data_IF_027836103319
#
_entry.id   IF_027836103319
#
_cell.length_a   1.000
_cell.length_b   1.000
_cell.length_c   1.000
_cell.angle_alpha   90.00
_cell.angle_beta   90.00
_cell.angle_gamma   90.00
#
_symmetry.space_group_name_H-M   'P 1'
#
loop_
_entity.id
_entity.type
_entity.pdbx_description
1 polymer ?
#
# COMPACT_ATOMS: atom_id res chain seq x y z
N UNK A 1 10.00 9.25 42.38
CA UNK A 1 10.08 8.06 41.02
C UNK A 1 8.63 8.48 39.90
N UNK A 2 8.14 9.24 39.51
CA UNK A 2 6.79 9.51 38.88
C UNK A 2 6.78 10.79 38.17
N UNK A 3 7.69 9.94 36.92
CA UNK A 3 7.30 10.50 35.77
C UNK A 3 6.63 11.02 35.45
N UNK A 4 5.49 12.64 35.36
CA UNK A 4 4.49 12.96 34.64
C UNK A 4 4.65 12.79 32.72
N UNK A 5 4.25 11.80 32.12
CA UNK A 5 3.48 11.80 31.34
C UNK A 5 3.18 13.40 30.41
N UNK A 6 4.15 13.64 29.26
CA UNK A 6 4.48 15.06 28.80
C UNK A 6 3.75 14.90 27.52
N UNK A 7 1.87 14.62 27.38
CA UNK A 7 1.08 14.81 26.23
C UNK A 7 0.92 15.81 25.43
N UNK A 8 2.24 16.25 24.50
CA UNK A 8 1.92 16.46 22.96
C UNK A 8 2.19 15.49 22.13
N UNK A 9 1.27 14.98 22.01
CA UNK A 9 1.01 14.61 20.47
C UNK A 9 0.63 15.30 19.70
N UNK A 10 2.31 15.34 19.06
CA UNK A 10 2.06 16.13 17.43
C UNK A 10 1.41 15.16 16.93
N UNK A 11 -0.13 15.28 16.34
CA UNK A 11 -0.69 14.86 14.83
C UNK A 11 -0.13 15.21 13.68
N UNK A 12 0.76 14.55 13.79
CA UNK A 12 1.14 14.43 11.82
C UNK A 12 0.45 14.06 11.61
N UNK A 13 -0.82 15.20 11.19
CA UNK A 13 -1.56 14.58 10.10
C UNK A 13 -0.74 14.17 8.49
N UNK A 14 -0.58 12.54 7.71
CA UNK A 14 -0.21 12.16 6.68
C UNK A 14 -0.99 13.17 5.56
N UNK A 15 -0.98 14.26 5.39
CA UNK A 15 -1.66 14.90 4.34
C UNK A 15 -1.60 13.65 2.96
N UNK A 16 -3.04 13.45 2.42
CA UNK A 16 -2.96 12.81 1.30
C UNK A 16 -2.08 13.84 0.42
N UNK A 17 -1.68 13.51 -0.83
CA UNK A 17 -0.73 13.56 -1.80
C UNK A 17 -2.01 14.12 -2.49
N UNK A 18 -1.82 15.13 -3.57
CA UNK A 18 -3.22 15.26 -4.54
C UNK A 18 -3.86 14.17 -5.39
N UNK A 19 -2.82 13.27 -5.63
CA UNK A 19 -2.84 11.60 -6.01
C UNK A 19 -3.02 10.78 -5.84
N UNK A 20 -3.33 10.80 -4.55
CA UNK A 20 -3.76 10.01 -3.24
C UNK A 20 -5.43 10.36 -3.35
N UNK A 21 -6.20 11.03 -3.64
CA UNK A 21 -7.17 11.62 -3.51
C UNK A 21 -8.52 11.19 -4.97
N UNK A 22 -7.65 10.68 -6.06
CA UNK A 22 -8.76 10.41 -6.41
C UNK A 22 -8.96 9.02 -6.25
N UNK A 23 -9.83 8.25 -6.34
CA UNK A 23 -10.70 7.35 -6.07
C UNK A 23 -10.42 6.04 -7.24
N UNK A 24 -10.21 5.06 -6.71
CA UNK A 24 -9.30 3.99 -7.96
C UNK A 24 -10.72 3.50 -8.77
N UNK A 25 -12.08 3.49 -8.00
CA UNK A 25 -13.23 3.32 -9.00
C UNK A 25 -13.43 4.17 -10.15
N UNK A 26 -13.25 5.36 -9.66
CA UNK A 26 -13.11 6.38 -10.83
C UNK A 26 -11.95 6.93 -12.09
N UNK A 27 -11.06 5.48 -11.82
CA UNK A 27 -10.06 5.50 -13.22
C UNK A 27 -10.89 4.63 -13.88
N UNK A 28 -10.67 5.24 -15.43
CA UNK A 28 -11.17 4.77 -16.66
C UNK A 28 -11.15 3.09 -17.06
N UNK A 29 -9.64 2.93 -16.30
CA UNK A 29 -9.34 1.37 -16.74
C UNK A 29 -10.21 0.10 -15.42
N UNK A 30 -10.91 1.17 -14.48
CA UNK A 30 -11.69 0.46 -13.04
C UNK A 30 -12.80 -0.41 -13.31
N UNK A 31 -13.35 -0.26 -14.68
CA UNK A 31 -14.61 -1.46 -14.86
C UNK A 31 -14.29 -1.80 -16.41
N UNK A 32 -13.92 -3.44 -16.24
CA UNK A 32 -13.67 -4.24 -17.58
C UNK A 32 -14.93 -4.32 -17.94
N UNK A 33 -16.00 -4.25 -19.08
CA UNK A 33 -17.11 -5.22 -19.88
C UNK A 33 -17.00 -6.68 -19.19
N UNK A 34 -15.70 -6.90 -19.44
CA UNK A 34 -15.68 -8.21 -19.23
C UNK A 34 -14.24 -8.86 -18.83
N UNK A 35 -14.02 -8.50 -17.44
CA UNK A 35 -12.95 -8.98 -16.57
C UNK A 35 -12.42 -10.42 -16.53
N UNK A 36 -13.26 -11.09 -16.85
CA UNK A 36 -12.82 -12.70 -16.26
C UNK A 36 -11.26 -13.18 -17.07
N UNK A 37 -10.57 -13.46 -16.23
CA UNK A 37 -9.24 -14.29 -16.79
C UNK A 37 -9.61 -15.59 -17.75
N UNK A 38 -8.44 -15.86 -17.96
CA UNK A 38 -8.62 -17.34 -18.78
C UNK A 38 -9.59 -17.95 -17.81
N UNK A 39 -9.00 -18.84 -16.67
CA UNK A 39 -9.17 -19.42 -15.76
C UNK A 39 -10.97 -19.08 -15.43
N UNK A 40 -11.43 -18.27 -15.32
CA UNK A 40 -12.43 -17.65 -15.04
C UNK A 40 -13.47 -18.04 -16.32
N UNK A 41 -13.00 -18.14 -17.43
CA UNK A 41 -13.89 -18.27 -18.46
C UNK A 41 -13.83 -19.74 -18.82
N UNK A 42 -12.45 -20.36 -18.47
CA UNK A 42 -12.50 -21.77 -18.51
C UNK A 42 -13.64 -22.10 -17.44
N UNK A 43 -13.72 -21.95 -16.09
CA UNK A 43 -14.86 -22.43 -14.93
C UNK A 43 -15.83 -21.57 -15.72
N UNK A 44 -16.47 -20.87 -15.95
CA UNK A 44 -17.50 -20.31 -16.92
C UNK A 44 -17.91 -20.92 -17.72
N UNK A 45 -17.32 -22.16 -18.58
CA UNK A 45 -17.41 -22.55 -19.85
C UNK A 45 -18.13 -24.02 -19.33
N UNK A 46 -17.11 -24.60 -18.13
CA UNK A 46 -17.79 -25.72 -17.03
C UNK A 46 -19.46 -25.64 -16.85
N UNK A 47 -19.91 -24.51 -16.51
CA UNK A 47 -20.67 -23.59 -15.53
C UNK A 47 -22.12 -23.87 -16.61
N UNK A 48 -21.67 -23.34 -17.93
CA UNK A 48 -22.66 -23.47 -19.19
C UNK A 48 -22.72 -24.80 -19.47
N UNK A 49 -22.03 -25.66 -19.60
CA UNK A 49 -21.96 -27.07 -20.03
C UNK A 49 -22.63 -27.71 -19.22
N UNK A 50 -23.31 -27.33 -18.01
CA UNK A 50 -23.78 -28.08 -17.05
C UNK A 50 -25.25 -27.46 -17.29
N UNK A 51 -25.44 -26.50 -17.89
CA UNK A 51 -26.90 -25.74 -18.24
C UNK A 51 -27.72 -26.65 -19.71
N UNK A 52 -26.31 -26.95 -20.53
CA UNK A 52 -26.83 -27.47 -21.84
C UNK A 52 -26.75 -29.34 -21.68
N UNK A 53 -28.11 -29.93 -22.24
CA UNK A 53 -28.54 -31.23 -22.08
C UNK A 53 -27.56 -31.68 -23.57
N UNK A 54 -27.19 -33.13 -22.67
CA UNK A 54 -26.69 -33.89 -23.76
C UNK A 54 -27.56 -35.03 -24.08
N UNK A 55 -27.70 -35.06 -25.65
CA UNK A 55 -28.74 -36.50 -26.00
C UNK A 55 -27.60 -37.38 -26.52
N UNK A 56 -27.25 -38.48 -26.09
CA UNK A 56 -27.25 -40.01 -27.03
C UNK A 56 -27.25 -40.42 -28.17
N UNK A 57 -26.79 -41.20 -28.74
CA UNK A 57 -26.81 -41.90 -29.94
C UNK A 57 -28.68 -42.32 -30.53
N UNK A 58 -29.30 -42.57 -29.55
CA UNK A 58 -30.59 -42.86 -29.13
C UNK A 58 -31.97 -41.28 -29.33
N UNK A 59 -30.90 -40.29 -29.08
CA UNK A 59 -31.76 -38.93 -29.05
C UNK A 59 -32.77 -39.21 -27.51
N UNK A 60 -31.91 -39.69 -26.90
CA UNK A 60 -32.24 -39.61 -25.48
C UNK A 60 -31.70 -38.58 -24.87
N UNK A 61 -32.51 -37.90 -23.71
CA UNK A 61 -31.29 -37.00 -22.87
C UNK A 61 -30.48 -37.77 -21.81
N UNK A 62 -29.00 -38.02 -21.94
CA UNK A 62 -28.18 -38.23 -20.89
C UNK A 62 -27.21 -37.80 -20.63
N UNK A 63 -27.44 -36.59 -19.23
CA UNK A 63 -27.38 -35.49 -18.87
C UNK A 63 -26.73 -34.60 -19.63
N UNK A 64 -25.29 -33.99 -19.03
CA UNK A 64 -25.16 -32.85 -19.75
C UNK A 64 -23.63 -32.80 -20.44
N UNK A 65 -23.00 -32.01 -20.88
CA UNK A 65 -22.12 -31.48 -21.36
C UNK A 65 -20.88 -31.51 -20.61
N UNK A 66 -20.90 -31.11 -19.23
CA UNK A 66 -19.85 -31.19 -18.26
C UNK A 66 -19.09 -32.34 -18.66
N UNK A 67 -19.51 -33.51 -18.06
CA UNK A 67 -18.34 -34.44 -18.09
C UNK A 67 -17.54 -34.32 -19.77
N UNK A 68 -17.54 -33.35 -20.58
CA UNK A 68 -16.58 -33.89 -21.39
C UNK A 68 -15.50 -32.24 -21.14
N UNK A 69 -15.65 -31.75 -20.34
CA UNK A 69 -15.11 -31.03 -19.96
C UNK A 69 -14.02 -31.08 -19.03
N UNK A 70 -14.65 -31.51 -17.83
CA UNK A 70 -14.62 -32.39 -16.31
C UNK A 70 -13.40 -33.49 -16.68
N UNK A 71 -12.72 -34.10 -18.12
CA UNK A 71 -12.12 -35.26 -18.04
C UNK A 71 -10.89 -34.03 -18.80
N UNK A 72 -10.57 -33.14 -18.56
CA UNK A 72 -9.17 -32.41 -18.44
C UNK A 72 -9.06 -32.01 -17.28
N UNK A 73 -7.28 -32.01 -16.56
CA UNK A 73 -7.10 -31.31 -15.55
C UNK A 73 -6.97 -29.97 -15.35
N UNK A 74 -6.80 -29.45 -16.71
CA UNK A 74 -6.90 -27.90 -16.41
C UNK A 74 -8.43 -27.34 -16.01
N UNK A 75 -9.28 -28.13 -16.25
CA UNK A 75 -10.70 -27.21 -16.67
C UNK A 75 -11.11 -27.37 -14.82
N UNK A 76 -10.41 -28.25 -14.42
CA UNK A 76 -11.08 -28.84 -12.50
C UNK A 76 -9.99 -27.93 -12.02
N UNK A 77 -8.94 -27.79 -12.65
CA UNK A 77 -8.16 -26.61 -12.03
C UNK A 77 -8.85 -25.26 -12.22
N UNK A 78 -8.79 -24.69 -13.31
CA UNK A 78 -9.79 -23.58 -13.54
C UNK A 78 -10.96 -23.03 -12.54
N UNK A 79 -11.42 -24.68 -12.43
CA UNK A 79 -12.39 -24.55 -11.27
C UNK A 79 -12.20 -23.90 -9.67
N UNK A 80 -11.34 -24.70 -9.80
CA UNK A 80 -10.67 -24.74 -7.81
C UNK A 80 -9.87 -22.88 -7.60
N UNK A 81 -9.46 -22.77 -9.04
CA UNK A 81 -8.82 -21.46 -8.84
C UNK A 81 -9.62 -20.73 -9.21
N UNK A 82 -10.77 -20.39 -10.04
CA UNK A 82 -11.60 -18.99 -10.06
C UNK A 82 -13.05 -19.12 -9.01
N UNK A 83 -12.89 -20.38 -7.76
CA UNK A 83 -14.05 -19.53 -7.01
C UNK A 83 -13.84 -17.99 -6.23
N UNK A 84 -15.26 -17.93 -6.50
CA UNK A 84 -15.29 -16.43 -5.99
C UNK A 84 -15.73 -16.13 -4.36
N UNK A 85 -14.12 -15.95 -3.96
CA UNK A 85 -13.93 -16.26 -2.54
C UNK A 85 -14.31 -14.92 -1.42
N UNK A 86 -15.08 -13.49 -2.13
CA UNK A 86 -15.98 -12.52 -2.08
C UNK A 86 -16.85 -12.66 -1.77
N UNK A 87 -17.91 -13.27 -3.05
CA UNK A 87 -19.19 -13.73 -3.04
C UNK A 87 -19.16 -14.83 -2.04
N UNK A 88 -18.29 -15.92 -1.47
CA UNK A 88 -18.54 -16.69 -0.85
C UNK A 88 -18.92 -16.26 0.68
N UNK A 89 -17.90 -15.59 0.80
CA UNK A 89 -17.86 -14.40 2.45
C UNK A 89 -19.45 -13.52 2.66
N UNK A 90 -19.66 -13.31 1.73
CA UNK A 90 -20.91 -12.59 1.54
C UNK A 90 -22.34 -13.22 1.85
N UNK A 91 -22.22 -14.45 1.20
CA UNK A 91 -23.44 -15.63 0.76
C UNK A 91 -23.18 -15.96 2.52
N UNK A 92 -22.29 -16.10 3.14
CA UNK A 92 -22.57 -16.56 4.23
C UNK A 92 -22.70 -15.53 5.21
N UNK A 93 -22.14 -14.44 5.01
CA UNK A 93 -22.29 -13.57 6.09
C UNK A 93 -24.25 -13.54 6.21
N UNK A 94 -24.78 -13.45 5.07
CA UNK A 94 -26.02 -13.57 4.71
C UNK A 94 -27.03 -14.63 5.54
N UNK A 95 -26.22 -16.12 5.42
CA UNK A 95 -27.01 -16.82 6.28
C UNK A 95 -26.37 -16.76 7.84
N UNK A 96 -25.77 -16.07 8.34
CA UNK A 96 -25.21 -15.50 9.77
C UNK A 96 -26.42 -14.17 10.24
N UNK A 97 -26.55 -13.45 9.23
CA UNK A 97 -27.13 -12.36 9.95
C UNK A 97 -29.12 -12.93 9.49
N UNK A 98 -28.96 -13.65 8.80
CA UNK A 98 -30.69 -14.12 8.73
C UNK A 98 -30.78 -15.26 10.13
N UNK A 99 -30.22 -15.83 10.64
CA UNK A 99 -29.67 -16.04 12.03
C UNK A 99 -29.82 -15.24 12.84
N UNK A 100 -29.40 -14.28 13.23
CA UNK A 100 -29.31 -13.20 14.24
C UNK A 100 -30.43 -12.22 14.36
N UNK A 101 -31.48 -12.04 12.87
CA UNK A 101 -32.71 -10.97 12.50
C UNK A 101 -33.97 -11.78 13.49
N UNK A 102 -33.84 -13.41 12.91
CA UNK A 102 -34.93 -13.72 13.83
C UNK A 102 -35.06 -14.36 15.19
N UNK A 103 -35.81 -13.61 15.72
CA UNK A 103 -36.27 -14.10 16.89
C UNK A 103 -37.52 -15.20 17.10
N UNK A 104 -38.11 -15.69 16.70
CA UNK A 104 -38.71 -16.97 16.77
C UNK A 104 -38.21 -18.35 16.29
N UNK A 105 -37.87 -19.17 17.50
CA UNK A 105 -37.36 -20.37 17.22
C UNK A 105 -37.25 -21.23 16.09
N UNK A 106 -38.59 -21.04 15.36
CA UNK A 106 -38.48 -21.69 14.15
C UNK A 106 -37.98 -21.43 12.77
N UNK A 107 -38.25 -20.04 12.73
CA UNK A 107 -37.43 -19.25 11.79
C UNK A 107 -36.12 -19.24 12.18
N UNK A 108 -35.53 -19.27 13.37
CA UNK A 108 -33.74 -18.77 13.72
C UNK A 108 -33.61 -20.47 13.36
N UNK A 109 -33.89 -21.39 13.18
CA UNK A 109 -33.91 -23.21 13.43
C UNK A 109 -33.58 -23.18 11.74
N UNK A 110 -34.21 -22.98 11.01
CA UNK A 110 -34.43 -23.16 9.89
C UNK A 110 -33.45 -21.91 9.03
N UNK A 111 -32.84 -21.10 9.70
CA UNK A 111 -32.01 -20.26 9.39
C UNK A 111 -30.50 -20.56 9.80
N UNK A 112 -30.32 -21.49 10.19
CA UNK A 112 -29.30 -22.05 11.29
C UNK A 112 -29.05 -23.48 10.11
N UNK A 113 -30.24 -24.22 9.79
CA UNK A 113 -29.72 -24.84 8.84
C UNK A 113 -29.69 -24.67 7.38
N UNK A 114 -29.39 -23.65 6.63
CA UNK A 114 -29.14 -22.69 5.93
C UNK A 114 -27.40 -22.50 6.07
N UNK A 115 -27.00 -22.29 7.02
CA UNK A 115 -25.67 -22.23 7.52
C UNK A 115 -25.33 -23.60 7.38
N UNK A 116 -25.65 -24.91 7.64
CA UNK A 116 -25.17 -26.05 7.69
C UNK A 116 -25.17 -26.72 6.22
N UNK A 117 -26.09 -26.15 5.51
CA UNK A 117 -26.31 -26.40 4.19
C UNK A 117 -25.34 -25.77 3.23
N UNK A 118 -25.02 -24.46 3.56
CA UNK A 118 -23.93 -23.88 2.93
C UNK A 118 -22.31 -24.48 3.37
N UNK A 119 -22.23 -24.56 4.55
CA UNK A 119 -20.94 -25.17 4.74
C UNK A 119 -20.34 -26.72 4.02
N UNK A 120 -22.05 -27.34 4.57
CA UNK A 120 -21.96 -28.51 3.05
C UNK A 120 -21.49 -28.45 1.97
N UNK A 121 -22.25 -27.83 1.58
CA UNK A 121 -21.74 -27.36 -0.16
C UNK A 121 -20.79 -27.54 -0.27
N UNK A 122 -19.74 -26.14 0.25
CA UNK A 122 -18.20 -26.03 0.05
C UNK A 122 -17.58 -27.23 0.56
N UNK A 123 -17.84 -28.01 1.31
CA UNK A 123 -16.39 -29.18 1.63
C UNK A 123 -16.96 -30.12 0.00
N UNK A 124 -18.09 -30.04 -0.07
CA UNK A 124 -18.66 -31.23 -1.05
C UNK A 124 -18.17 -30.63 -2.44
N UNK A 125 -17.80 -29.50 -2.43
CA UNK A 125 -16.86 -28.97 -3.99
C UNK A 125 -15.47 -29.76 -3.81
N UNK A 126 -15.10 -29.73 -2.75
CA UNK A 126 -13.59 -30.31 -2.79
C UNK A 126 -13.83 -31.77 -3.11
N UNK A 127 -14.76 -32.71 -2.49
CA UNK A 127 -14.97 -33.75 -2.88
C UNK A 127 -15.11 -34.10 -4.62
N UNK A 128 -16.23 -33.27 -4.79
CA UNK A 128 -16.44 -33.46 -6.19
C UNK A 128 -15.24 -33.05 -7.58
N UNK A 129 -13.94 -32.47 -6.83
CA UNK A 129 -12.36 -32.07 -7.29
C UNK A 129 -12.18 -33.77 -7.34
N UNK A 130 -11.95 -33.96 -5.87
CA UNK A 130 -11.15 -35.36 -5.86
C UNK A 130 -11.89 -36.54 -7.16
N UNK A 131 -13.36 -36.24 -6.91
CA UNK A 131 -13.88 -37.64 -7.48
C UNK A 131 -13.54 -37.36 -9.24
N UNK A 132 -13.42 -36.14 -9.53
CA UNK A 132 -13.11 -35.81 -10.95
C UNK A 132 -11.59 -36.04 -11.11
N UNK A 133 -10.44 -35.42 -10.45
CA UNK A 133 -9.52 -35.58 -10.69
C UNK A 133 -9.02 -37.46 -10.66
N UNK A 134 -9.32 -37.87 -9.87
CA UNK A 134 -9.11 -39.53 -9.08
C UNK A 134 -9.90 -40.17 -10.25
N UNK A 135 -10.75 -39.88 -11.23
CA UNK A 135 -10.97 -40.41 -12.35
C UNK A 135 -9.98 -40.27 -13.38
N UNK A 136 -9.10 -39.20 -13.40
CA UNK A 136 -8.36 -39.04 -14.61
C UNK A 136 -7.29 -39.02 -14.12
N UNK A 137 -6.58 -39.24 -12.59
CA UNK A 137 -5.24 -39.47 -12.39
C UNK A 137 -4.64 -40.98 -13.14
N UNK A 138 -3.90 -41.35 -13.96
CA UNK A 138 -3.47 -42.63 -14.25
C UNK A 138 -2.02 -42.40 -13.59
N UNK A 139 -1.26 -43.73 -13.91
CA UNK A 139 0.44 -43.86 -13.31
C UNK A 139 1.31 -43.52 -14.00
N UNK A 140 1.10 -42.37 -15.60
CA UNK A 140 1.59 -42.34 -16.20
C UNK A 140 1.93 -40.23 -15.70
N UNK A 141 0.34 -40.09 -15.58
CA UNK A 141 0.11 -38.47 -15.60
C UNK A 141 0.36 -37.54 -14.28
N UNK A 142 1.90 -37.10 -14.49
CA UNK A 142 2.43 -36.47 -13.14
C UNK A 142 1.99 -34.90 -13.07
N UNK A 143 1.22 -34.41 -13.80
CA UNK A 143 0.78 -33.32 -13.59
C UNK A 143 -0.80 -33.35 -12.23
N UNK A 144 -1.94 -34.81 -13.10
CA UNK A 144 -2.98 -34.86 -12.67
C UNK A 144 -2.59 -35.70 -11.23
N UNK A 145 -1.24 -36.47 -11.04
CA UNK A 145 -1.18 -36.73 -9.53
C UNK A 145 -0.53 -35.94 -8.77
N UNK A 146 -0.17 -34.75 -8.79
CA UNK A 146 0.15 -33.92 -8.13
C UNK A 146 -0.87 -33.07 -7.88
N UNK A 147 -1.90 -32.87 -8.45
CA UNK A 147 -3.14 -32.07 -8.41
C UNK A 147 -3.77 -32.99 -7.15
N UNK A 148 -3.80 -34.28 -7.54
CA UNK A 148 -4.49 -35.17 -6.87
C UNK A 148 -3.85 -35.04 -5.06
N UNK A 149 -2.55 -35.63 -5.29
CA UNK A 149 -1.83 -35.44 -3.96
C UNK A 149 -2.32 -34.09 -3.43
N UNK A 150 -2.25 -32.93 -3.93
CA UNK A 150 -2.42 -31.73 -3.09
C UNK A 150 -3.90 -31.56 -2.60
N UNK A 151 -4.73 -32.28 -3.01
CA UNK A 151 -6.37 -32.15 -2.85
C UNK A 151 -6.39 -33.39 -1.84
N UNK A 152 -5.85 -34.32 -1.63
CA UNK A 152 -5.37 -34.76 -0.31
C UNK A 152 -5.20 -34.97 0.61
N UNK A 153 -3.98 -33.84 0.76
CA UNK A 153 -3.40 -33.07 1.68
C UNK A 153 -4.06 -32.22 1.97
N UNK A 154 -5.02 -31.51 1.47
CA UNK A 154 -5.88 -30.65 2.03
C UNK A 154 -7.14 -31.20 2.62
N UNK A 155 -7.48 -32.46 2.16
CA UNK A 155 -8.33 -33.24 2.89
C UNK A 155 -7.97 -33.37 3.92
N UNK A 156 -6.90 -34.33 3.96
CA UNK A 156 -6.10 -35.17 4.99
C UNK A 156 -5.81 -34.02 6.13
N UNK A 157 -5.74 -32.69 6.05
CA UNK A 157 -4.76 -31.74 6.84
C UNK A 157 -5.88 -31.26 7.34
N UNK A 158 -7.25 -30.88 7.17
CA UNK A 158 -7.66 -29.98 7.54
C UNK A 158 -9.37 -30.40 6.95
N UNK A 159 -9.81 -30.63 6.07
CA UNK A 159 -11.62 -30.54 5.96
C UNK A 159 -12.36 -31.61 6.07
N UNK A 160 -11.03 -32.83 6.28
CA UNK A 160 -11.95 -34.41 6.80
C UNK A 160 -12.46 -33.84 8.13
N UNK A 161 -11.65 -33.63 9.38
CA UNK A 161 -11.96 -33.38 10.58
C UNK A 161 -13.11 -32.26 10.42
N UNK A 162 -13.25 -31.04 9.71
CA UNK A 162 -14.09 -30.25 9.72
C UNK A 162 -15.66 -30.61 9.44
N UNK A 163 -15.46 -31.76 7.97
CA UNK A 163 -16.85 -32.84 7.63
C UNK A 163 -16.98 -33.38 8.49
N UNK A 164 -16.33 -34.34 9.16
CA UNK A 164 -16.92 -34.92 10.40
C UNK A 164 -17.16 -34.21 11.68
N UNK A 165 -16.94 -32.77 11.65
CA UNK A 165 -17.63 -32.03 12.69
C UNK A 165 -18.72 -31.26 12.33
N UNK A 166 -19.08 -31.21 11.14
CA UNK A 166 -20.08 -30.57 10.61
C UNK A 166 -21.36 -31.62 10.63
N UNK A 167 -20.75 -33.03 10.23
CA UNK A 167 -21.87 -34.55 10.56
C UNK A 167 -22.40 -34.72 11.73
N UNK A 168 -20.85 -34.65 13.01
CA UNK A 168 -21.77 -35.24 14.46
C UNK A 168 -22.32 -33.65 15.42
N UNK A 169 -21.98 -32.17 14.56
CA UNK A 169 -23.34 -31.60 14.33
C UNK A 169 -24.81 -31.72 13.85
N UNK A 170 -24.86 -32.34 13.08
CA UNK A 170 -26.11 -32.53 12.20
C UNK A 170 -26.81 -33.48 12.63
N UNK A 171 -26.42 -34.29 12.92
CA UNK A 171 -26.67 -35.87 14.50
C UNK A 171 -26.99 -35.43 15.30
N UNK A 172 -26.11 -34.47 16.22
CA UNK A 172 -26.38 -33.80 17.35
C UNK A 172 -27.92 -32.58 17.34
N UNK A 173 -28.12 -32.30 16.45
CA UNK A 173 -29.56 -31.37 16.01
C UNK A 173 -30.64 -32.00 16.44
N UNK A 174 -30.75 -33.36 15.87
CA UNK A 174 -32.63 -34.33 16.76
C UNK A 174 -32.04 -34.69 17.39
N UNK A 175 -31.53 -33.99 18.93
CA UNK A 175 -31.58 -33.76 20.48
C UNK A 175 -33.12 -33.04 20.85
N UNK A 176 -33.67 -33.72 21.68
CA UNK A 176 -34.84 -32.67 22.36
C UNK A 176 -34.43 -31.33 22.75
N UNK A 177 -33.50 -31.10 23.26
CA UNK A 177 -32.76 -29.53 24.02
C UNK A 177 -31.94 -28.80 22.70
N UNK A 178 -31.78 -29.65 20.88
CA UNK A 178 -31.36 -28.95 20.18
C UNK A 178 -32.52 -28.29 19.10
N UNK A 179 -32.24 -28.90 18.10
CA UNK A 179 -33.72 -28.49 16.96
C UNK A 179 -34.48 -29.57 16.84
N UNK A 180 -34.64 -30.58 17.60
CA UNK A 180 -35.39 -32.07 17.70
C UNK A 180 -35.47 -32.56 16.52
N UNK A 181 -35.08 -32.43 15.27
CA UNK A 181 -34.66 -32.98 14.18
C UNK A 181 -33.33 -32.73 13.78
N UNK A 182 -32.71 -34.11 12.95
CA UNK A 182 -31.32 -33.59 12.12
C UNK A 182 -31.29 -32.69 11.10
N UNK A 183 -30.24 -31.98 10.76
CA UNK A 183 -30.58 -31.00 9.59
C UNK A 183 -30.68 -32.04 8.39
N UNK A 184 -30.23 -33.13 8.51
CA UNK A 184 -30.54 -33.84 7.02
C UNK A 184 -29.68 -33.51 5.84
N UNK A 185 -28.49 -33.43 6.22
CA UNK A 185 -27.38 -33.08 5.13
C UNK A 185 -27.19 -34.89 4.26
N UNK A 186 -26.97 -34.36 3.27
CA UNK A 186 -26.70 -35.61 2.68
C UNK A 186 -24.93 -36.04 2.38
N UNK A 187 -24.89 -37.70 2.98
CA UNK A 187 -23.33 -37.36 2.84
C UNK A 187 -23.12 -38.36 2.40
N UNK A 188 -23.50 -39.18 1.24
CA UNK A 188 -23.81 -40.11 0.35
C UNK A 188 -22.80 -40.13 -0.64
N UNK A 189 -22.54 -39.10 -1.08
CA UNK A 189 -21.87 -38.99 -2.41
C UNK A 189 -20.49 -39.00 -1.95
N UNK A 190 -19.95 -38.26 0.04
CA UNK A 190 -19.14 -38.51 -0.51
C UNK A 190 -17.82 -39.90 -0.29
N UNK A 191 -16.67 -39.33 -0.71
CA UNK A 191 -15.75 -40.53 -0.55
C UNK A 191 -15.55 -41.41 0.50
N UNK A 192 -14.52 -42.42 0.44
CA UNK A 192 -14.23 -43.22 1.94
C UNK A 192 -12.85 -42.65 2.55
N UNK A 193 -12.40 -41.66 1.53
CA UNK A 193 -11.13 -40.86 1.97
C UNK A 193 -11.93 -39.89 3.57
N UNK A 194 -12.56 -39.60 3.30
CA UNK A 194 -13.37 -38.57 4.34
C UNK A 194 -13.80 -39.30 5.77
N UNK A 195 -13.51 -40.54 5.74
CA UNK A 195 -14.34 -41.33 6.96
C UNK A 195 -15.51 -41.07 7.77
N UNK A 196 -16.94 -41.08 7.46
CA UNK A 196 -17.62 -40.84 7.42
C UNK A 196 -18.50 -41.67 8.65
N UNK A 197 -18.02 -43.04 8.66
CA UNK A 197 -18.94 -44.33 9.12
C UNK A 197 -19.14 -44.24 10.54
N UNK A 198 -17.76 -43.89 11.61
CA UNK A 198 -17.88 -43.57 12.63
C UNK A 198 -17.90 -42.34 13.51
N UNK A 199 -18.64 -41.95 13.04
CA UNK A 199 -19.03 -40.14 13.73
C UNK A 199 -20.10 -40.00 14.57
N UNK A 200 -20.05 -39.86 15.62
CA UNK A 200 -20.96 -39.61 16.90
C UNK A 200 -21.78 -38.41 17.08
N UNK A 201 -22.81 -38.11 17.55
CA UNK A 201 -23.12 -37.02 17.66
C UNK A 201 -22.86 -36.23 18.58
N UNK A 202 -22.48 -34.98 18.52
CA UNK A 202 -21.94 -34.38 19.51
C UNK A 202 -22.77 -32.54 19.62
N UNK A 203 -23.68 -32.62 20.50
CA UNK A 203 -24.46 -31.29 21.19
C UNK A 203 -23.43 -30.22 20.89
N UNK A 204 -23.81 -28.96 19.86
CA UNK A 204 -23.33 -27.84 20.52
C UNK A 204 -24.77 -26.60 21.01
N UNK A 205 -25.81 -26.84 20.91
CA UNK A 205 -27.27 -26.45 20.90
C UNK A 205 -27.30 -26.21 23.02
N UNK A 206 -25.69 -25.57 23.46
CA UNK A 206 -26.11 -25.15 24.81
C UNK A 206 -26.68 -23.92 24.99
N UNK A 207 -27.76 -23.93 26.17
CA UNK A 207 -28.35 -22.68 26.40
C UNK A 207 -29.46 -22.59 27.30
N UNK A 208 -29.98 -21.93 28.61
CA UNK A 208 -30.96 -22.42 29.20
C UNK A 208 -32.21 -22.44 28.09
N UNK A 209 -32.20 -20.95 27.25
CA UNK A 209 -33.16 -20.55 26.43
C UNK A 209 -32.92 -21.39 24.57
N UNK A 210 -34.26 -21.78 23.89
CA UNK A 210 -34.16 -22.39 23.00
C UNK A 210 -33.38 -21.21 22.02
N UNK A 211 -33.73 -20.18 21.67
CA UNK A 211 -33.15 -19.16 21.04
C UNK A 211 -31.50 -19.19 21.35
N UNK A 212 -31.51 -19.02 22.78
CA UNK A 212 -29.43 -18.83 22.78
C UNK A 212 -28.93 -19.99 22.25
N UNK A 213 -29.38 -21.52 22.56
CA UNK A 213 -29.18 -22.77 21.56
C UNK A 213 -28.69 -22.77 20.59
N UNK A 214 -29.30 -22.02 19.58
CA UNK A 214 -29.17 -21.93 18.38
C UNK A 214 -28.09 -21.04 17.98
N UNK A 215 -27.91 -19.68 18.92
CA UNK A 215 -27.19 -18.55 18.83
C UNK A 215 -25.73 -19.26 19.16
N UNK A 216 -26.03 -19.83 20.03
CA UNK A 216 -24.21 -20.88 20.53
C UNK A 216 -24.15 -21.97 19.40
N UNK A 217 -24.88 -22.56 19.02
CA UNK A 217 -24.55 -23.18 17.50
C UNK A 217 -24.41 -22.71 16.51
N UNK A 218 -24.87 -21.48 16.74
CA UNK A 218 -24.02 -20.44 15.23
C UNK A 218 -22.35 -20.09 15.44
N UNK A 219 -22.14 -19.83 16.59
CA UNK A 219 -20.55 -20.02 16.71
C UNK A 219 -20.26 -21.06 16.20
N UNK A 220 -20.32 -22.30 16.47
CA UNK A 220 -19.70 -23.53 16.41
C UNK A 220 -19.73 -23.58 14.60
N UNK A 221 -20.59 -23.24 14.10
CA UNK A 221 -20.43 -23.48 12.66
C UNK A 221 -19.64 -21.86 12.24
N UNK A 222 -19.78 -20.53 12.57
CA UNK A 222 -18.80 -19.49 11.98
C UNK A 222 -17.25 -20.26 12.43
N UNK A 223 -16.73 -21.13 13.88
CA UNK A 223 -15.32 -21.17 13.16
C UNK A 223 -15.40 -22.39 12.18
N UNK A 224 -16.24 -23.15 11.90
CA UNK A 224 -16.20 -24.16 11.06
C UNK A 224 -16.20 -24.05 9.75
N UNK A 225 -16.83 -23.10 9.27
CA UNK A 225 -17.14 -21.76 7.87
C UNK A 225 -15.74 -21.36 7.90
N UNK A 226 -14.92 -20.64 9.03
CA UNK A 226 -13.57 -20.14 8.86
C UNK A 226 -12.76 -20.76 8.58
N UNK A 227 -12.66 -21.90 9.09
CA UNK A 227 -12.06 -23.17 8.43
C UNK A 227 -11.87 -24.08 6.91
N UNK A 228 -13.06 -23.70 6.70
CA UNK A 228 -13.19 -24.34 5.32
C UNK A 228 -13.17 -23.21 4.35
N UNK A 229 -13.10 -21.94 4.68
CA UNK A 229 -12.84 -20.63 3.86
C UNK A 229 -11.44 -20.54 3.90
N UNK A 230 -10.47 -20.75 4.92
CA UNK A 230 -9.07 -20.85 4.47
C UNK A 230 -8.28 -21.92 3.55
N UNK A 231 -9.30 -23.32 3.37
CA UNK A 231 -9.17 -23.94 3.16
C UNK A 231 -9.95 -23.56 1.44
N UNK A 232 -10.57 -23.44 1.05
CA UNK A 232 -10.65 -22.44 -0.02
C UNK A 232 -9.54 -21.75 -0.87
N UNK A 233 -8.83 -20.81 0.43
CA UNK A 233 -8.28 -19.62 -0.04
C UNK A 233 -6.73 -20.20 -0.11
N UNK A 234 -6.46 -21.25 0.54
CA UNK A 234 -5.26 -22.39 0.18
C UNK A 234 -5.13 -22.73 -0.87
N UNK A 235 -6.50 -23.32 -1.22
CA UNK A 235 -6.60 -24.19 -2.69
C UNK A 235 -6.69 -23.30 -3.60
N UNK A 236 -7.17 -22.08 -3.92
CA UNK A 236 -7.17 -20.92 -4.86
C UNK A 236 -5.67 -20.65 -4.74
N UNK A 237 -4.84 -20.08 -4.24
CA UNK A 237 -3.21 -19.98 -3.97
C UNK A 237 -2.50 -21.07 -4.97
N UNK A 238 -2.20 -22.23 -4.30
CA UNK A 238 -1.62 -23.42 -4.73
C UNK A 238 -1.74 -23.96 -5.61
N UNK A 239 -3.00 -24.12 -6.10
CA UNK A 239 -3.13 -24.61 -7.43
C UNK A 239 -3.33 -23.66 -8.32
N UNK A 240 -3.01 -22.13 -8.26
CA UNK A 240 -2.68 -21.48 -9.30
C UNK A 240 -1.59 -21.49 -10.26
N UNK A 241 -0.68 -22.05 -9.72
CA UNK A 241 0.83 -22.34 -10.10
C UNK A 241 0.70 -24.09 -11.22
N UNK A 242 0.07 -24.88 -10.94
CA UNK A 242 -0.76 -26.08 -11.10
C UNK A 242 -1.63 -25.92 -12.45
N UNK A 243 -2.55 -24.94 -12.44
CA UNK A 243 -2.89 -24.46 -13.60
C UNK A 243 -2.41 -24.10 -14.69
N UNK A 244 -1.34 -22.76 -14.11
CA UNK A 244 -0.43 -22.13 -14.91
C UNK A 244 0.47 -23.30 -15.72
N UNK A 245 0.98 -24.04 -15.18
CA UNK A 245 1.59 -25.36 -16.25
C UNK A 245 0.74 -26.15 -16.80
N UNK A 246 -0.34 -26.19 -16.56
CA UNK A 246 -1.24 -26.79 -17.54
C UNK A 246 -1.71 -26.58 -18.32
N UNK A 247 -1.59 -25.18 -18.79
CA UNK A 247 -1.74 -24.48 -19.87
C UNK A 247 -0.60 -23.85 -20.82
N UNK A 248 0.56 -24.10 -19.72
CA UNK A 248 2.05 -23.36 -20.68
C UNK A 248 2.98 -24.76 -21.37
N UNK A 249 3.08 -25.75 -20.64
CA UNK A 249 3.54 -26.98 -20.34
C UNK A 249 2.74 -28.64 -20.64
N UNK A 250 1.26 -28.57 -20.32
CA UNK A 250 0.33 -29.83 -20.55
C UNK A 250 0.73 -30.09 -22.58
N UNK A 251 0.79 -30.95 -23.05
CA UNK A 251 0.73 -31.18 -24.27
C UNK A 251 -0.03 -32.54 -24.95
N UNK A 252 -0.73 -32.87 -23.80
CA UNK A 252 -1.21 -34.47 -24.57
C UNK A 252 -3.40 -33.91 -23.98
N UNK A 253 -3.45 -32.71 -24.05
CA UNK A 253 -4.90 -32.42 -24.33
C UNK A 253 -5.83 -32.64 -25.08
N UNK A 254 -7.38 -33.26 -25.01
CA UNK A 254 -7.56 -33.77 -26.34
C UNK A 254 -7.84 -32.80 -27.21
N UNK A 255 -8.00 -33.48 -28.49
CA UNK A 255 -8.31 -32.71 -29.04
C UNK A 255 -8.95 -31.39 -29.33
N UNK A 256 -10.97 -31.61 -28.65
CA UNK A 256 -11.45 -30.78 -28.72
C UNK A 256 -11.41 -29.82 -27.64
N UNK A 257 -10.64 -30.42 -26.29
CA UNK A 257 -10.23 -29.89 -25.18
C UNK A 257 -8.95 -28.52 -25.40
N UNK A 258 -7.96 -28.84 -26.27
CA UNK A 258 -7.12 -27.98 -26.60
C UNK A 258 -7.62 -27.12 -27.70
N UNK A 259 -8.88 -27.23 -28.79
CA UNK A 259 -9.23 -26.27 -29.30
C UNK A 259 -10.18 -25.59 -28.42
N UNK A 260 -10.74 -26.04 -27.70
CA UNK A 260 -11.58 -24.93 -26.55
C UNK A 260 -11.05 -24.07 -26.26
N UNK A 261 -9.40 -24.74 -25.21
CA UNK A 261 -8.61 -23.54 -24.43
C UNK A 261 -7.55 -22.36 -25.62
N UNK A 262 -7.51 -23.31 -26.94
CA UNK A 262 -6.82 -22.36 -28.01
C UNK A 262 -7.92 -21.03 -27.84
N UNK A 263 -8.98 -21.27 -28.05
CA UNK A 263 -10.25 -20.02 -28.65
C UNK A 263 -10.23 -19.13 -27.87
N UNK A 264 -10.58 -19.82 -25.70
CA UNK A 264 -10.50 -18.86 -25.23
C UNK A 264 -9.32 -18.17 -24.98
N UNK A 265 -8.29 -18.42 -25.45
CA UNK A 265 -6.75 -17.67 -25.45
C UNK A 265 -6.84 -16.99 -26.08
N UNK A 266 -7.25 -16.96 -27.15
CA UNK A 266 -7.61 -15.59 -28.60
C UNK A 266 -8.40 -15.00 -28.09
N UNK A 267 -10.00 -15.23 -27.77
CA UNK A 267 -10.71 -14.52 -27.20
C UNK A 267 -10.29 -13.32 -26.46
N UNK A 268 -9.68 -13.35 -25.57
CA UNK A 268 -8.58 -12.47 -24.74
C UNK A 268 -8.75 -11.19 -25.51
N UNK A 269 -8.23 -11.40 -26.57
CA UNK A 269 -7.87 -10.23 -27.70
C UNK A 269 -8.74 -9.74 -27.73
N UNK A 270 -9.96 -9.65 -28.29
CA UNK A 270 -11.26 -9.23 -28.06
C UNK A 270 -11.88 -8.97 -26.88
N UNK A 271 -11.52 -9.32 -25.73
CA UNK A 271 -11.75 -8.89 -24.65
C UNK A 271 -10.95 -8.18 -24.21
N UNK A 272 -9.62 -7.58 -24.55
CA UNK A 272 -8.91 -6.22 -24.37
C UNK A 272 -9.69 -5.16 -25.28
N UNK A 273 -10.12 -5.52 -26.08
CA UNK A 273 -10.71 -4.18 -27.16
C UNK A 273 -12.09 -3.82 -26.47
N UNK A 274 -12.86 -4.88 -26.13
CA UNK A 274 -13.93 -4.55 -25.66
C UNK A 274 -13.98 -3.53 -24.58
N UNK A 275 -12.37 -3.94 -23.70
CA UNK A 275 -12.38 -3.25 -22.20
C UNK A 275 -11.75 -1.68 -22.43
N UNK A 276 -11.61 -1.97 -23.80
CA UNK A 276 -11.20 0.07 -23.96
C UNK A 276 -12.84 0.87 -24.25
N UNK A 277 -14.15 0.37 -24.38
CA UNK A 277 -14.89 1.34 -24.56
C UNK A 277 -14.82 2.42 -23.09
N UNK A 278 -14.47 2.36 -22.03
CA UNK A 278 -14.42 3.16 -21.27
C UNK A 278 -13.45 4.40 -21.29
N UNK A 279 -12.41 4.01 -21.28
CA UNK A 279 -11.41 4.83 -21.91
C UNK A 279 -11.54 5.44 -23.53
N UNK A 280 -12.14 5.16 -24.37
CA UNK A 280 -12.39 5.21 -25.98
C UNK A 280 -12.87 6.99 -25.30
N UNK A 281 -14.31 6.17 -24.75
CA UNK A 281 -15.58 6.84 -24.72
C UNK A 281 -14.89 8.51 -24.12
N UNK A 282 -13.95 8.07 -22.78
CA UNK A 282 -13.52 9.25 -22.06
C UNK A 282 -12.70 10.15 -23.27
N UNK A 283 -11.92 9.40 -23.51
CA UNK A 283 -11.18 10.62 -24.74
C UNK A 283 -11.91 11.20 -25.74
N UNK A 284 -12.79 10.13 -26.04
CA UNK A 284 -13.81 11.18 -27.13
C UNK A 284 -14.69 12.32 -27.04
N UNK A 285 -14.93 11.87 -25.60
CA UNK A 285 -15.86 13.42 -24.95
C UNK A 285 -14.75 14.57 -24.28
N UNK A 286 -13.38 13.69 -23.90
CA UNK A 286 -12.33 15.19 -23.62
C UNK A 286 -11.76 16.47 -24.94
N UNK A 287 -11.05 14.87 -26.40
CA UNK A 287 -10.49 15.54 -27.08
C UNK A 287 -11.56 15.75 -28.04
N UNK A 288 -12.78 15.38 -28.35
CA UNK A 288 -13.49 15.81 -29.58
C UNK A 288 -14.73 16.23 -29.14
N UNK A 289 -15.26 16.06 -27.79
CA UNK A 289 -16.40 17.26 -27.88
C UNK A 289 -16.18 18.35 -26.96
N UNK A 290 -15.19 18.13 -25.71
CA UNK A 290 -14.76 19.06 -25.55
C UNK A 290 -13.97 20.07 -25.72
N UNK A 291 -12.95 19.41 -27.33
CA UNK A 291 -11.68 19.70 -27.80
C UNK A 291 -10.48 20.47 -27.01
N UNK A 292 -10.46 19.80 -25.41
CA UNK A 292 -9.33 19.72 -24.95
C UNK A 292 -7.90 19.30 -25.28
N UNK A 293 -7.02 20.13 -25.62
CA UNK A 293 -5.86 19.17 -26.00
C UNK A 293 -4.44 18.92 -24.72
N UNK A 294 -3.86 17.81 -24.52
CA UNK A 294 -2.97 17.66 -23.91
C UNK A 294 -2.03 19.09 -23.50
N UNK A 295 -1.70 19.71 -22.51
CA UNK A 295 -0.68 21.04 -22.21
C UNK A 295 0.36 20.12 -22.93
N UNK A 296 1.51 21.38 -23.57
CA UNK A 296 2.60 20.88 -24.21
C UNK A 296 3.56 20.78 -23.30
N UNK A 297 5.01 20.33 -23.76
CA UNK A 297 5.93 20.24 -22.87
C UNK A 297 6.34 21.89 -22.35
N UNK A 298 6.62 21.89 -21.68
CA UNK A 298 7.48 23.38 -20.66
C UNK A 298 8.89 22.36 -20.76
N UNK A 299 9.61 23.70 -21.26
CA UNK A 299 11.46 23.18 -21.32
C UNK A 299 11.86 22.96 -19.75
N UNK A 300 13.10 22.52 -19.94
CA UNK A 300 13.69 22.73 -18.48
C UNK A 300 14.75 24.25 -18.53
N UNK A 301 14.75 24.64 -17.74
CA UNK A 301 15.47 25.64 -17.36
C UNK A 301 16.76 25.51 -16.47
N UNK A 302 17.98 25.93 -16.32
CA UNK A 302 19.08 25.33 -15.23
C UNK A 302 20.08 26.61 -15.21
N UNK A 303 20.50 26.98 -14.11
CA UNK A 303 21.61 27.89 -13.84
C UNK A 303 22.99 27.58 -13.96
N UNK A 304 23.53 28.33 -14.83
CA UNK A 304 25.15 28.21 -15.80
C UNK A 304 25.80 29.14 -14.52
N UNK A 305 27.18 28.51 -14.26
CA UNK A 305 28.38 29.39 -13.68
C UNK A 305 29.33 28.79 -14.90
N UNK A 306 29.94 30.24 -15.20
CA UNK A 306 31.00 30.38 -16.27
C UNK A 306 32.02 31.15 -15.79
N UNK A 307 33.50 30.53 -16.12
CA UNK A 307 34.46 31.16 -15.96
C UNK A 307 34.89 31.57 -17.16
N UNK A 308 35.68 32.50 -17.01
CA UNK A 308 37.15 33.21 -18.27
C UNK A 308 38.03 32.73 -18.12
N UNK A 309 38.56 31.91 -19.20
CA UNK A 309 40.03 31.70 -19.43
C UNK A 309 40.67 32.88 -18.87
N UNK A 310 41.69 32.02 -18.62
CA UNK A 310 42.93 32.70 -17.72
C UNK A 310 43.52 34.19 -18.46
N UNK A 311 43.58 34.01 -19.94
CA UNK A 311 44.63 34.45 -20.59
C UNK A 311 43.31 35.40 -21.06
N UNK A 312 42.03 36.13 -20.68
CA UNK A 312 41.15 37.12 -20.81
C UNK A 312 40.39 37.55 -19.90
N UNK A 313 40.72 38.93 -19.89
CA UNK A 313 39.89 40.05 -18.56
C UNK A 313 38.18 39.66 -18.34
N UNK A 314 37.39 39.73 -19.48
CA UNK A 314 35.93 39.68 -20.01
C UNK A 314 35.63 38.42 -21.58
N UNK A 315 34.63 38.45 -21.14
CA UNK A 315 33.95 37.43 -22.45
C UNK A 315 32.66 37.76 -22.51
N UNK A 316 31.99 38.28 -24.01
CA UNK A 316 30.34 38.54 -23.58
C UNK A 316 29.73 36.78 -24.38
N UNK A 317 28.86 36.52 -23.68
CA UNK A 317 28.24 35.31 -23.97
C UNK A 317 27.01 35.84 -24.59
N UNK A 318 26.33 35.70 -25.75
CA UNK A 318 25.13 36.24 -26.33
C UNK A 318 24.16 35.44 -25.76
N UNK A 319 22.79 36.20 -25.78
CA UNK A 319 21.84 35.39 -25.92
C UNK A 319 21.45 34.53 -26.88
N UNK A 320 21.02 32.80 -26.53
CA UNK A 320 20.84 32.11 -27.78
C UNK A 320 21.95 31.32 -28.02
N UNK A 321 22.95 31.43 -26.97
CA UNK A 321 24.05 30.60 -27.17
C UNK A 321 23.97 29.15 -26.48
N UNK A 322 23.94 28.17 -27.80
CA UNK A 322 24.03 26.80 -27.37
C UNK A 322 24.70 26.02 -26.74
N UNK A 323 24.25 25.25 -25.65
CA UNK A 323 25.48 24.50 -24.56
C UNK A 323 24.71 22.91 -24.86
N UNK A 324 25.53 22.12 -24.84
CA UNK A 324 25.43 20.92 -25.09
C UNK A 324 25.42 20.44 -23.49
N UNK A 325 24.67 19.64 -22.78
CA UNK A 325 24.67 18.97 -21.74
C UNK A 325 24.34 16.96 -21.81
N UNK A 326 24.95 17.06 -22.46
CA UNK A 326 25.04 15.43 -22.96
C UNK A 326 24.24 14.74 -24.01
N UNK A 327 24.05 13.69 -23.49
CA UNK A 327 22.83 12.48 -24.29
C UNK A 327 21.50 12.47 -23.44
N UNK A 328 20.54 12.23 -24.34
CA UNK A 328 19.39 11.44 -23.56
C UNK A 328 19.48 10.26 -23.57
N UNK A 329 18.57 9.10 -23.60
CA UNK A 329 18.52 7.53 -22.96
C UNK A 329 18.19 7.10 -24.34
N UNK A 330 17.81 8.15 -25.52
CA UNK A 330 18.13 7.53 -27.14
C UNK A 330 18.89 7.82 -27.59
N UNK A 331 20.08 8.75 -27.36
CA UNK A 331 21.23 9.27 -27.95
C UNK A 331 21.26 10.47 -28.79
N UNK A 332 20.05 11.14 -28.50
CA UNK A 332 19.74 12.45 -29.00
C UNK A 332 21.17 13.45 -27.92
N UNK A 333 21.08 14.56 -28.46
CA UNK A 333 22.05 15.63 -27.43
C UNK A 333 20.85 16.88 -27.03
N UNK A 334 21.41 16.99 -25.93
CA UNK A 334 20.80 17.62 -24.77
C UNK A 334 21.21 19.04 -25.01
N UNK A 335 19.93 19.78 -25.51
CA UNK A 335 20.66 21.51 -26.12
C UNK A 335 19.94 22.44 -25.37
N UNK A 336 20.68 23.32 -24.27
CA UNK A 336 20.42 24.69 -24.25
C UNK A 336 20.73 25.80 -24.55
N UNK A 337 19.62 26.34 -24.28
CA UNK A 337 20.43 27.94 -24.60
C UNK A 337 20.43 28.89 -23.98
N UNK A 338 21.27 30.00 -23.65
CA UNK A 338 21.30 31.12 -22.82
C UNK A 338 20.10 32.15 -22.93
N UNK A 339 18.87 32.58 -22.61
CA UNK A 339 18.11 33.28 -21.98
C UNK A 339 18.56 34.88 -22.26
N UNK A 340 19.39 35.43 -21.77
CA UNK A 340 20.26 36.40 -22.10
C UNK A 340 21.16 36.75 -22.45
N UNK A 341 22.47 37.77 -22.31
CA UNK A 341 23.39 38.10 -22.63
C UNK A 341 24.02 38.12 -21.43
N UNK A 342 25.35 38.09 -21.31
CA UNK A 342 25.90 37.56 -20.21
C UNK A 342 27.39 38.20 -20.33
N UNK A 343 27.60 39.33 -19.67
CA UNK A 343 29.46 39.36 -19.49
C UNK A 343 30.09 38.88 -18.13
N UNK A 344 30.62 37.69 -19.05
CA UNK A 344 31.55 37.10 -17.67
C UNK A 344 33.00 37.63 -17.82
N UNK A 345 33.55 37.72 -16.70
CA UNK A 345 34.77 38.35 -15.81
C UNK A 345 35.30 37.61 -15.42
N UNK A 346 36.35 37.95 -14.61
CA UNK A 346 37.49 37.32 -13.51
C UNK A 346 37.17 37.26 -12.25
N UNK A 347 35.74 38.05 -11.65
CA UNK A 347 35.37 38.56 -10.73
C UNK A 347 34.92 37.06 -9.91
N UNK A 348 35.66 36.37 -8.78
CA UNK A 348 35.14 35.47 -8.06
C UNK A 348 34.49 35.63 -6.77
N UNK A 349 33.69 34.53 -6.05
CA UNK A 349 33.14 34.84 -4.40
C UNK A 349 34.31 34.43 -3.75
N UNK A 350 34.99 35.42 -2.97
CA UNK A 350 35.77 35.15 -1.89
C UNK A 350 35.56 34.30 -1.13
N UNK A 351 34.53 35.37 -0.41
CA UNK A 351 34.00 34.51 0.99
C UNK A 351 32.78 35.14 1.01
N UNK A 352 31.89 34.37 1.90
CA UNK A 352 30.52 34.59 2.37
C UNK A 352 30.82 34.79 4.21
N UNK A 353 31.05 35.58 4.72
CA UNK A 353 30.65 35.89 6.28
C UNK A 353 29.03 36.65 6.70
N UNK A 354 28.76 35.89 7.84
CA UNK A 354 27.67 36.04 8.17
C UNK A 354 27.65 36.17 9.89
N UNK A 355 27.25 37.54 10.44
CA UNK A 355 27.12 37.83 12.00
C UNK A 355 25.48 37.81 12.16
N UNK A 356 25.14 37.24 13.44
CA UNK A 356 23.98 36.99 14.16
C UNK A 356 23.82 37.28 14.95
N UNK A 357 22.63 38.03 15.33
CA UNK A 357 22.27 38.83 16.77
C UNK A 357 21.00 37.70 17.10
N UNK A 358 21.51 36.95 18.54
CA UNK A 358 20.68 36.67 19.25
C UNK A 358 19.81 37.32 19.84
N UNK A 359 18.62 37.16 19.69
CA UNK A 359 17.50 37.81 20.81
C UNK A 359 16.84 36.64 21.67
N UNK A 360 17.44 35.77 22.14
CA UNK A 360 16.97 34.32 23.02
C UNK A 360 16.13 35.22 24.22
N UNK A 361 15.00 35.02 24.40
CA UNK A 361 13.98 35.19 25.27
C UNK A 361 14.54 34.96 26.88
N UNK A 362 15.40 35.32 27.45
CA UNK A 362 15.02 34.69 29.36
C UNK A 362 14.49 35.43 29.53
N UNK A 363 12.92 34.96 30.00
CA UNK A 363 11.80 35.58 30.10
C UNK A 363 12.01 35.85 32.07
N UNK A 364 12.99 34.67 32.49
CA UNK A 364 13.68 34.37 34.10
C UNK A 364 14.73 35.60 34.09
N UNK A 365 15.00 36.27 33.33
CA UNK A 365 16.25 36.78 33.55
C UNK A 365 15.62 38.70 33.01
N UNK A 366 14.91 38.89 32.40
CA UNK A 366 14.61 40.16 31.93
C UNK A 366 13.18 40.11 30.96
N UNK A 367 12.07 40.99 31.38
CA UNK A 367 11.07 40.90 30.09
C UNK A 367 11.34 41.89 29.22
N UNK A 368 12.78 42.62 29.18
CA UNK A 368 12.95 43.30 28.09
C UNK A 368 13.59 42.49 26.54
N UNK A 369 13.08 42.70 25.36
CA UNK A 369 13.98 42.37 24.69
C UNK A 369 14.97 42.75 24.11
N UNK A 370 16.49 41.95 24.84
CA UNK A 370 17.87 42.25 24.60
C UNK A 370 18.77 41.19 23.60
N UNK A 371 19.87 41.61 22.93
CA UNK A 371 20.76 41.01 22.52
C UNK A 371 21.31 40.02 23.48
N UNK A 372 20.84 39.10 23.09
CA UNK A 372 21.40 37.99 24.52
C UNK A 372 22.87 37.31 24.12
N UNK A 373 23.40 37.50 22.52
CA UNK A 373 24.43 37.01 22.05
C UNK A 373 24.97 36.93 20.66
N UNK A 374 26.10 37.30 20.44
CA UNK A 374 26.25 38.05 19.11
C UNK A 374 26.90 36.25 18.00
N UNK A 375 27.06 35.78 17.71
CA UNK A 375 27.51 34.83 16.68
C UNK A 375 27.67 35.34 15.34
N UNK A 376 28.69 34.66 14.83
CA UNK A 376 29.57 35.61 13.70
C UNK A 376 30.14 33.92 12.81
N UNK A 377 29.92 33.47 11.82
CA UNK A 377 30.45 32.50 10.70
C UNK A 377 31.55 33.19 9.67
N UNK A 378 32.90 33.14 9.92
CA UNK A 378 33.66 33.74 9.29
C UNK A 378 34.04 33.45 7.62
N UNK A 379 33.12 31.77 7.55
CA UNK A 379 33.22 31.19 6.29
C UNK A 379 31.56 30.47 6.33
N UNK A 380 30.26 31.20 5.92
CA UNK A 380 29.54 30.83 6.26
C UNK A 380 28.92 30.10 5.81
N UNK A 381 29.42 29.94 4.48
CA UNK A 381 29.03 28.51 3.54
C UNK A 381 30.26 26.93 3.70
N UNK A 382 29.99 26.70 5.41
CA UNK A 382 30.51 25.90 6.08
C UNK A 382 29.44 25.32 7.00
N UNK A 383 30.37 24.08 7.35
CA UNK A 383 28.96 23.15 8.24
C UNK A 383 29.36 23.82 9.65
N UNK A 384 29.93 24.63 10.04
CA UNK A 384 30.70 24.98 11.05
C UNK A 384 31.50 26.19 11.23
N UNK A 385 30.64 27.25 10.30
CA UNK A 385 30.80 28.47 9.92
C UNK A 385 32.29 28.72 9.65
N UNK A 386 33.66 27.78 10.09
CA UNK A 386 34.44 28.34 9.96
C UNK A 386 35.36 27.43 8.90
N UNK A 387 35.35 27.02 7.94
CA UNK A 387 35.41 26.74 6.50
C UNK A 387 35.33 25.37 6.44
N UNK A 388 34.84 24.54 7.24
CA UNK A 388 34.50 22.47 7.50
C UNK A 388 33.30 22.07 6.34
N UNK A 389 34.38 21.34 5.19
CA UNK A 389 32.86 20.85 4.30
C UNK A 389 31.96 20.40 4.47
N UNK A 390 30.91 20.30 3.67
CA UNK A 390 29.88 19.43 3.89
C UNK A 390 29.98 18.15 3.80
N UNK A 391 29.46 16.96 4.43
CA UNK A 391 29.67 15.87 3.64
C UNK A 391 28.66 15.32 2.89
N UNK A 392 27.36 16.18 2.12
CA UNK A 392 26.56 16.24 1.31
C UNK A 392 26.63 17.13 0.85
N UNK A 393 27.20 17.16 -0.51
CA UNK A 393 27.17 18.71 -1.31
C UNK A 393 25.63 19.34 -1.50
N UNK A 394 24.60 18.48 -1.04
CA UNK A 394 23.22 19.22 -0.96
C UNK A 394 23.08 19.96 0.10
N UNK A 395 23.42 19.87 1.17
CA UNK A 395 23.86 19.93 2.46
C UNK A 395 23.93 21.84 2.25
N UNK A 396 23.11 22.39 2.70
CA UNK A 396 22.76 24.08 3.15
C UNK A 396 22.61 24.50 4.36
N UNK A 397 23.70 25.60 4.43
CA UNK A 397 23.74 26.06 5.81
C UNK A 397 22.39 27.87 6.44
N UNK A 398 22.66 27.85 7.70
CA UNK A 398 21.80 29.16 8.15
C UNK A 398 22.51 30.10 7.58
N UNK A 399 21.71 30.90 6.01
CA UNK A 399 22.60 32.02 5.16
C UNK A 399 22.51 33.78 6.33
N UNK A 400 21.35 33.68 6.78
CA UNK A 400 21.23 35.08 8.01
C UNK A 400 21.44 34.58 9.09
N UNK A 401 22.33 33.02 9.53
CA UNK A 401 22.75 32.63 11.19
C UNK A 401 21.75 32.04 11.65
N UNK A 402 22.26 32.02 12.79
CA UNK A 402 20.44 31.00 13.99
C UNK A 402 21.23 30.90 15.09
N UNK A 403 19.98 30.71 16.23
CA UNK A 403 20.28 30.57 17.60
C UNK A 403 21.51 29.72 17.91
N UNK A 404 22.78 29.63 18.78
CA UNK A 404 23.40 28.51 18.79
C UNK A 404 23.17 28.33 20.74
N UNK A 405 22.79 29.02 21.23
CA UNK A 405 22.75 29.54 22.96
C UNK A 405 22.14 27.84 23.51
N UNK A 406 21.30 27.30 22.97
CA UNK A 406 20.52 25.87 23.06
C UNK A 406 21.19 24.67 22.36
N UNK A 407 22.12 24.55 20.81
CA UNK A 407 22.97 23.88 20.25
C UNK A 407 23.96 23.33 21.06
N UNK A 408 23.68 21.82 20.92
CA UNK A 408 25.27 21.34 21.79
C UNK A 408 26.24 20.77 20.54
N UNK A 409 27.32 21.23 21.60
CA UNK A 409 28.42 21.29 21.06
C UNK A 409 29.17 20.83 19.69
N UNK A 410 28.59 19.69 18.98
CA UNK A 410 29.04 19.26 18.03
C UNK A 410 28.30 19.88 16.94
N UNK A 411 27.05 20.24 17.32
CA UNK A 411 25.98 21.19 16.19
C UNK A 411 26.11 22.31 15.85
N UNK A 412 27.08 23.31 16.50
CA UNK A 412 27.57 24.71 15.73
C UNK A 412 27.75 24.55 14.59
N UNK A 413 27.39 26.00 14.39
CA UNK A 413 27.27 26.58 12.86
C UNK A 413 27.81 27.41 13.02
N UNK A 414 28.10 28.05 14.09
CA UNK A 414 28.71 29.85 14.38
C UNK A 414 29.22 29.70 15.37
N UNK A 415 30.31 30.93 15.67
CA UNK A 415 31.10 31.40 16.56
C UNK A 415 30.98 32.58 17.97
N UNK A 416 31.05 32.60 18.81
CA UNK A 416 30.78 33.83 19.28
C UNK A 416 31.56 34.88 18.41
N UNK A 417 31.02 36.05 18.20
CA UNK A 417 31.20 36.94 17.46
C UNK A 417 32.06 38.23 18.50
N UNK A 418 33.95 38.34 17.87
CA UNK A 418 34.47 38.87 18.12
C UNK A 418 33.66 40.85 17.64
N UNK A 419 33.00 41.73 18.23
CA UNK A 419 32.89 42.71 17.96
C UNK A 419 32.49 43.35 19.24
N UNK A 420 33.63 44.38 19.22
CA UNK A 420 33.58 45.41 19.82
C UNK A 420 33.58 46.92 19.32
N UNK A 421 33.88 47.88 20.39
CA UNK A 421 34.05 49.40 20.55
C UNK A 421 35.64 49.96 19.87
N UNK A 422 35.88 50.89 18.44
CA UNK A 422 37.22 50.84 18.71
C UNK A 422 37.60 52.44 18.47
N UNK A 423 37.87 52.82 19.70
CA UNK A 423 38.06 53.94 20.12
C UNK A 423 39.49 54.54 19.78
N UNK A 424 39.19 56.12 18.92
CA UNK A 424 40.54 56.20 17.83
C UNK A 424 40.37 58.05 18.35
N UNK A 425 42.10 58.09 19.50
CA UNK A 425 41.77 59.82 19.52
C UNK A 425 43.50 60.13 19.24
N UNK A 426 43.94 61.38 18.73
CA UNK A 426 45.16 61.41 18.91
C UNK A 426 45.77 61.47 20.27
N UNK A 427 45.50 62.11 21.40
CA UNK A 427 45.60 61.73 22.62
C UNK A 427 45.87 60.55 22.98
N UNK A 428 45.05 59.14 22.69
CA UNK A 428 45.81 58.27 22.78
C UNK A 428 46.79 57.56 22.12
N UNK A 429 47.61 58.14 21.52
CA UNK A 429 49.12 58.12 21.00
C UNK A 429 49.79 57.53 21.73
N UNK A 430 49.93 57.44 22.87
CA UNK A 430 50.94 57.93 23.81
C UNK A 430 52.29 56.97 23.57
N UNK A 431 53.33 57.29 22.85
CA UNK A 431 54.29 56.39 22.57
C UNK A 431 55.39 55.90 24.01
N UNK A 432 54.95 56.36 25.05
CA UNK A 432 56.33 56.46 25.83
C UNK A 432 55.64 56.65 27.38
N UNK A 433 55.95 55.65 28.23
CA UNK A 433 56.36 56.18 29.64
C UNK A 433 54.93 55.24 30.24
N UNK A 434 54.75 55.07 31.80
CA UNK A 434 53.55 54.38 32.25
C UNK A 434 52.75 56.04 32.29
N UNK A 435 51.52 55.20 31.92
CA UNK A 435 50.08 56.08 31.29
C UNK A 435 49.09 55.34 31.98
N UNK A 436 48.05 56.41 33.10
CA UNK A 436 46.80 56.07 33.23
C UNK A 436 45.65 56.40 32.72
N UNK A 437 45.10 55.58 31.57
CA UNK A 437 44.23 56.50 31.34
C UNK A 437 42.74 56.47 31.58
N UNK A 438 42.05 57.55 31.87
CA UNK A 438 40.31 57.29 32.79
C UNK A 438 39.58 58.01 31.82
N UNK A 439 39.09 57.01 31.16
CA UNK A 439 38.02 57.05 30.60
C UNK A 439 36.32 57.76 31.26
N UNK A 440 35.36 58.60 31.13
CA UNK A 440 34.28 59.36 31.86
C UNK A 440 33.11 58.91 30.44
N UNK A 441 32.37 58.15 30.83
CA UNK A 441 31.29 58.28 29.80
C UNK A 441 30.19 58.92 30.17
N UNK A 442 29.60 59.99 29.89
CA UNK A 442 28.41 60.89 30.09
C UNK A 442 27.21 60.38 29.43
N UNK A 443 26.17 60.19 29.94
CA UNK A 443 24.65 59.66 29.18
C UNK A 443 23.96 60.84 30.06
N UNK A 444 23.60 61.19 28.94
CA UNK A 444 21.62 62.20 28.91
C UNK A 444 20.92 61.38 29.91
N UNK A 445 20.16 62.69 31.08
CA UNK A 445 19.37 61.60 31.70
C UNK A 445 17.88 61.08 31.20
N UNK A 446 17.45 61.51 29.48
CA UNK A 446 16.80 60.47 28.96
C UNK A 446 17.31 59.46 28.73
N UNK A 447 18.61 59.44 27.85
CA UNK A 447 19.17 57.74 27.65
C UNK A 447 19.83 56.91 28.16
N UNK A 448 19.57 57.30 30.09
CA UNK A 448 19.91 56.54 31.00
C UNK A 448 18.41 55.80 31.53
N UNK A 449 16.96 56.36 30.93
CA UNK A 449 16.32 55.81 31.63
C UNK A 449 15.40 54.54 31.22
N UNK A 450 15.53 53.80 30.06
CA UNK A 450 15.54 52.55 29.34
C UNK A 450 16.59 51.47 30.24
N UNK A 451 18.12 52.24 30.27
CA UNK A 451 18.88 50.87 31.14
C UNK A 451 18.67 51.12 32.38
N UNK A 452 18.40 52.29 33.36
CA UNK A 452 17.91 51.81 34.79
C UNK A 452 16.55 51.13 34.85
N UNK A 453 15.37 51.01 33.77
CA UNK A 453 14.44 49.82 34.13
C UNK A 453 15.16 48.43 33.34
N UNK A 454 15.74 48.31 32.65
CA UNK A 454 16.43 47.62 32.71
C UNK A 454 17.11 46.77 33.77
N UNK A 455 17.66 47.29 34.59
CA UNK A 455 18.53 47.04 35.62
C UNK A 455 17.70 46.49 36.94
N UNK A 456 16.41 47.98 36.90
CA UNK A 456 15.61 47.43 37.95
C UNK A 456 15.09 45.76 37.14
N UNK A 457 14.80 45.78 36.44
CA UNK A 457 13.88 44.54 35.65
C UNK A 457 14.77 43.51 36.06
N UNK A 458 15.74 43.10 35.83
CA UNK A 458 16.90 41.97 35.67
C UNK A 458 17.55 41.53 37.17
N UNK A 459 17.39 43.11 38.40
CA UNK A 459 17.34 42.86 39.39
C UNK A 459 16.07 41.98 40.67
N UNK A 460 14.75 41.98 39.60
CA UNK A 460 13.37 41.89 40.22
C UNK A 460 13.09 40.41 39.80
N UNK A 461 13.48 39.71 38.87
CA UNK A 461 13.88 38.39 38.39
C UNK A 461 14.98 37.65 38.70
#
# INVERSE_FOLDING_TARGET
MTEATNKYQSIFGFGTTQNSRLPKALLPDSIHIEGKDLAKLMAYSVDYAKKLRFFNESNVQDGTWEPFLNTDVSFILANIVSQDLERINEEFGSQVEAVLQNHQFAEKSLALEGAFRYIHGLIARFNTWYQQIHAISLPNSELEYNVELELVSIIDGQLREDLQKLKSYDLGAAAKDALGEAVGLDYSSFEPIWYLEAVEAVNIFIGDKPNDRVSRALISLRLLYRSVYNALNYAQHNFRPLFEQSIRQKSDHKPDTGLLITFLQLYQHAQRDLNQVSINYLRFYYEHFLQLRPQGCVPDEVHLSLEVAGHLDRHVVPAGTRLLAGQDADGNDIRFETTHELEVNSASLESIRTIYLSKYNQPEVTSFEVITGMYAAPQANSRDGKGRPFEDPHESWPTFGEEQALKPSDADTMANADIGFAISAPILRMKEGHRKVTMTLFFDPESIQIFKKLLLDIRQN
#
